data_IF_813208514924
#
_entry.id   IF_813208514924
#
_cell.length_a   1.000
_cell.length_b   1.000
_cell.length_c   1.000
_cell.angle_alpha   90.00
_cell.angle_beta   90.00
_cell.angle_gamma   90.00
#
_symmetry.space_group_name_H-M   'P 1'
#
loop_
_entity.id
_entity.type
_entity.pdbx_description
1 polymer ?
#
# COMPACT_ATOMS: atom_id res chain seq x y z
N UNK A 1 -56.15 4.81 18.42
CA UNK A 1 -54.28 4.92 18.90
C UNK A 1 -53.98 3.91 18.49
N UNK A 2 -53.91 3.18 17.38
CA UNK A 2 -52.93 1.79 17.14
C UNK A 2 -52.33 1.87 16.41
N UNK A 3 -51.99 3.11 15.29
CA UNK A 3 -51.50 3.12 14.19
C UNK A 3 -50.27 3.45 14.38
N UNK A 4 -49.96 4.61 15.66
CA UNK A 4 -48.88 5.42 15.82
C UNK A 4 -47.74 4.37 16.67
N UNK A 5 -47.64 3.30 16.63
CA UNK A 5 -46.68 2.45 17.90
C UNK A 5 -45.83 1.63 16.58
N UNK A 6 -46.66 1.29 15.31
CA UNK A 6 -45.84 0.61 14.44
C UNK A 6 -45.01 1.18 13.02
N UNK A 7 -44.94 2.67 13.46
CA UNK A 7 -44.52 3.63 12.54
C UNK A 7 -43.19 3.78 13.41
N UNK A 8 -42.98 3.95 14.59
CA UNK A 8 -41.51 4.10 15.69
C UNK A 8 -40.92 2.83 15.70
N UNK A 9 -41.09 1.35 16.09
CA UNK A 9 -40.77 0.32 15.45
C UNK A 9 -39.89 -0.22 14.59
N UNK A 10 -40.30 0.44 13.20
CA UNK A 10 -39.81 0.20 11.57
C UNK A 10 -38.54 1.22 11.47
N UNK A 11 -38.96 2.36 12.34
CA UNK A 11 -37.26 2.92 11.65
C UNK A 11 -35.93 2.40 13.18
N UNK A 12 -36.53 1.66 13.67
CA UNK A 12 -35.44 1.01 13.98
C UNK A 12 -34.35 0.23 13.91
N UNK A 13 -35.08 -0.84 12.54
CA UNK A 13 -34.50 -1.99 12.32
C UNK A 13 -33.94 -1.60 11.37
N UNK A 14 -33.92 -0.37 10.08
CA UNK A 14 -33.07 0.32 9.21
C UNK A 14 -31.58 0.75 9.80
N UNK A 15 -31.26 0.86 10.75
CA UNK A 15 -30.47 1.77 10.88
C UNK A 15 -29.29 0.79 11.16
N UNK A 16 -29.34 -0.46 11.42
CA UNK A 16 -28.38 -1.68 11.78
C UNK A 16 -27.54 -2.39 10.38
N UNK A 17 -27.91 -1.66 9.42
CA UNK A 17 -27.47 -2.40 8.30
C UNK A 17 -26.02 -1.31 7.40
N UNK A 18 -25.33 -0.52 8.55
CA UNK A 18 -24.17 0.44 8.37
C UNK A 18 -23.25 -0.29 9.10
N UNK A 19 -23.65 -1.27 10.23
CA UNK A 19 -22.23 -1.51 10.88
C UNK A 19 -21.63 -3.16 10.09
N UNK A 20 -21.09 -2.76 9.00
CA UNK A 20 -20.00 -4.31 8.73
C UNK A 20 -19.20 -4.01 7.69
N UNK A 21 -17.95 -3.29 7.22
CA UNK A 21 -17.07 -3.74 6.15
C UNK A 21 -16.16 -3.09 6.54
N UNK A 22 -14.91 -3.45 7.99
CA UNK A 22 -13.68 -3.03 7.75
C UNK A 22 -12.60 -3.82 7.51
N UNK A 23 -13.32 -5.29 7.78
CA UNK A 23 -12.28 -6.67 7.70
C UNK A 23 -11.66 -7.43 6.34
N UNK A 24 -12.11 -6.23 5.22
CA UNK A 24 -11.82 -6.67 3.82
C UNK A 24 -10.21 -6.01 3.44
N UNK A 25 -10.24 -4.49 4.29
CA UNK A 25 -8.55 -4.24 3.69
C UNK A 25 -7.27 -4.93 4.00
N UNK A 26 -7.37 -5.57 4.33
CA UNK A 26 -6.18 -6.44 5.50
C UNK A 26 -6.08 -7.24 4.14
N UNK A 27 -6.28 -7.54 3.26
CA UNK A 27 -5.86 -8.43 2.51
C UNK A 27 -5.85 -7.62 0.81
N UNK A 28 -6.05 -6.43 1.13
CA UNK A 28 -5.51 -5.70 -0.24
C UNK A 28 -4.40 -5.05 -0.56
N UNK A 29 -3.43 -5.36 0.87
CA UNK A 29 -2.26 -3.96 0.74
C UNK A 29 -0.68 -5.16 0.70
N UNK A 30 -1.00 -6.32 1.02
CA UNK A 30 -0.12 -6.93 1.57
C UNK A 30 0.95 -7.55 -0.23
N UNK A 31 1.56 -7.87 -0.29
CA UNK A 31 2.35 -8.72 -1.42
C UNK A 31 3.72 -7.92 -1.78
N UNK A 32 3.96 -7.98 -3.24
CA UNK A 32 5.36 -7.73 -4.10
C UNK A 32 4.52 -6.88 -5.33
N UNK A 33 5.68 -5.30 -4.88
CA UNK A 33 5.18 -4.17 -5.66
C UNK A 33 6.51 -3.65 -6.46
N UNK A 34 6.37 -3.72 -7.33
CA UNK A 34 7.74 -3.32 -8.56
C UNK A 34 8.06 -1.88 -8.97
N UNK A 35 8.74 -1.02 -9.32
CA UNK A 35 9.01 -0.01 -10.42
C UNK A 35 10.24 -0.15 -11.22
N UNK A 36 10.12 -0.25 -12.25
CA UNK A 36 11.23 -0.06 -13.24
C UNK A 36 11.66 1.34 -14.03
N UNK A 37 12.35 2.37 -14.19
CA UNK A 37 12.30 2.93 -14.76
C UNK A 37 13.74 2.92 -15.43
N UNK A 38 14.24 3.61 -16.63
CA UNK A 38 15.15 3.48 -17.20
C UNK A 38 15.28 5.29 -18.67
N UNK A 39 16.37 5.62 -18.68
CA UNK A 39 16.62 6.58 -19.43
C UNK A 39 18.05 6.09 -19.93
N UNK A 40 18.38 7.14 -20.94
CA UNK A 40 20.10 7.42 -21.16
C UNK A 40 21.16 7.05 -20.76
N UNK A 41 21.12 7.78 -19.40
CA UNK A 41 21.70 7.64 -18.39
C UNK A 41 21.57 6.22 -17.36
N UNK A 42 20.89 5.76 -17.22
CA UNK A 42 20.88 4.97 -15.68
C UNK A 42 19.29 4.14 -16.30
N UNK A 43 19.77 3.27 -15.60
CA UNK A 43 18.29 2.23 -15.42
C UNK A 43 18.00 2.37 -13.46
N UNK A 44 16.96 2.05 -13.13
CA UNK A 44 16.43 1.71 -11.56
C UNK A 44 15.98 1.01 -11.68
N UNK A 45 15.57 -0.17 -10.63
CA UNK A 45 14.82 -1.14 -10.54
C UNK A 45 14.49 -1.06 -8.90
N UNK A 46 12.62 -1.20 -8.74
CA UNK A 46 12.77 -0.81 -7.05
C UNK A 46 11.50 -2.05 -7.18
N UNK A 47 12.13 -2.86 -5.78
CA UNK A 47 11.14 -3.52 -5.56
C UNK A 47 10.28 -3.28 -4.03
N UNK A 48 9.34 -3.17 -3.61
CA UNK A 48 8.81 -3.26 -1.91
C UNK A 48 8.18 -4.20 -2.07
N UNK A 49 8.67 -5.44 -1.00
CA UNK A 49 7.53 -6.34 -0.33
C UNK A 49 7.13 -5.86 0.91
N UNK A 50 5.72 -5.76 0.83
CA UNK A 50 4.51 -5.17 2.23
C UNK A 50 4.37 -6.54 3.20
N UNK A 51 4.35 -7.19 4.55
CA UNK A 51 3.89 -8.26 4.75
C UNK A 51 3.12 -7.60 6.08
N UNK A 52 2.48 -8.11 6.19
CA UNK A 52 1.52 -8.19 8.05
C UNK A 52 2.49 -8.43 9.00
N UNK A 53 2.92 -7.73 9.92
CA UNK A 53 3.75 -8.06 11.25
C UNK A 53 3.03 -7.47 12.26
N UNK A 54 2.86 -8.93 13.41
CA UNK A 54 2.49 -8.07 14.89
C UNK A 54 0.77 -8.30 15.14
N UNK A 55 0.62 -6.93 15.32
CA UNK A 55 -1.16 -6.57 15.64
C UNK A 55 -1.40 -6.30 14.03
N UNK A 56 -2.82 -6.05 14.54
CA UNK A 56 -3.56 -5.99 13.34
C UNK A 56 -3.82 -4.43 12.83
N UNK A 57 -2.68 -3.72 11.97
CA UNK A 57 -2.62 -2.66 11.16
C UNK A 57 -1.42 -2.79 10.63
N UNK A 58 -0.31 -3.56 11.47
CA UNK A 58 0.88 -3.06 11.45
C UNK A 58 1.87 -4.07 10.49
N UNK A 59 2.91 -3.29 9.54
CA UNK A 59 3.36 -4.12 8.55
C UNK A 59 4.65 -3.91 8.91
N UNK A 60 5.56 -4.84 7.90
CA UNK A 60 6.91 -5.18 7.81
C UNK A 60 7.09 -4.70 5.86
N UNK A 61 7.84 -3.48 5.63
CA UNK A 61 8.39 -3.28 4.63
C UNK A 61 9.75 -3.42 4.10
N UNK A 62 10.08 -4.33 3.55
CA UNK A 62 11.32 -4.28 2.68
C UNK A 62 11.22 -4.06 1.00
N UNK A 63 12.34 -2.79 1.07
CA UNK A 63 12.62 -2.35 -0.16
C UNK A 63 14.01 -2.71 -0.67
N UNK A 64 14.18 -3.08 -1.85
CA UNK A 64 15.03 -3.69 -2.66
C UNK A 64 15.50 -3.12 -3.76
N UNK A 65 16.12 -1.99 -3.59
CA UNK A 65 16.53 -0.76 -5.04
C UNK A 65 17.90 -1.44 -5.32
N UNK A 66 17.37 -1.34 -6.91
CA UNK A 66 19.10 -1.46 -7.38
C UNK A 66 19.00 -0.28 -8.51
N UNK A 67 19.93 0.52 -8.96
CA UNK A 67 20.38 1.50 -9.26
C UNK A 67 21.82 0.84 -10.84
N UNK A 68 21.82 1.21 -11.84
CA UNK A 68 22.77 1.28 -12.97
C UNK A 68 23.23 2.08 -13.67
N UNK A 69 23.85 2.85 -13.91
CA UNK A 69 24.50 3.79 -15.13
C UNK A 69 25.00 3.69 -16.19
N UNK A 70 24.92 4.14 -17.23
CA UNK A 70 24.85 3.77 -18.41
C UNK A 70 26.23 5.13 -18.56
N UNK A 71 27.45 4.53 -19.05
CA UNK A 71 28.54 5.11 -19.63
C UNK A 71 28.96 5.02 -20.79
N UNK A 72 29.27 5.63 -21.70
CA UNK A 72 29.03 5.58 -23.42
C UNK A 72 28.47 4.47 -24.19
N UNK A 73 27.49 4.31 -23.53
CA UNK A 73 26.59 3.01 -24.11
C UNK A 73 26.45 1.63 -23.46
N UNK A 74 27.50 1.75 -22.74
CA UNK A 74 27.42 0.63 -21.90
C UNK A 74 27.03 0.40 -20.42
N UNK A 75 26.43 -0.69 -19.68
CA UNK A 75 26.46 -0.23 -18.46
C UNK A 75 27.21 -0.72 -17.79
N UNK A 76 27.26 0.13 -16.37
CA UNK A 76 27.94 -0.33 -15.30
C UNK A 76 27.98 -0.97 -14.01
N UNK A 77 28.67 -1.39 -13.23
CA UNK A 77 27.80 -2.24 -12.23
C UNK A 77 26.67 -1.86 -11.98
N UNK A 78 26.11 -2.59 -10.94
CA UNK A 78 24.80 -2.52 -10.13
C UNK A 78 25.04 -2.19 -8.84
N UNK A 79 24.59 -0.79 -8.16
CA UNK A 79 24.61 -0.38 -7.09
C UNK A 79 23.19 -1.38 -6.33
N UNK A 80 22.96 -1.84 -5.35
CA UNK A 80 21.97 -2.58 -4.46
C UNK A 80 21.68 -1.76 -3.03
N UNK A 81 20.64 -1.94 -3.10
CA UNK A 81 20.51 -1.52 -1.53
C UNK A 81 19.18 -2.10 -0.59
N UNK A 82 19.81 -2.75 0.78
CA UNK A 82 18.00 -3.34 1.47
C UNK A 82 17.78 -2.13 2.61
N UNK A 83 16.77 -2.34 2.49
CA UNK A 83 16.30 -1.22 3.43
C UNK A 83 14.96 -1.87 4.30
N UNK A 84 14.83 -1.61 5.40
CA UNK A 84 13.86 -2.48 6.50
C UNK A 84 13.00 -1.42 7.02
N UNK A 85 11.87 -1.52 7.22
CA UNK A 85 10.82 -0.68 7.57
C UNK A 85 9.76 -1.46 8.82
N UNK A 86 9.65 -0.01 9.48
CA UNK A 86 8.16 -1.00 10.04
C UNK A 86 7.47 0.50 9.99
N UNK A 87 5.87 -0.32 10.17
CA UNK A 87 4.86 0.46 9.79
C UNK A 87 3.61 0.24 9.62
N UNK A 88 2.86 1.23 10.33
CA UNK A 88 1.47 0.89 10.69
C UNK A 88 0.21 1.71 9.22
N UNK A 89 -0.88 0.19 9.13
CA UNK A 89 -1.60 0.88 8.06
C UNK A 89 -2.97 1.41 8.52
N UNK A 90 -3.23 3.25 7.79
CA UNK A 90 -4.90 3.73 7.90
C UNK A 90 -5.66 3.10 7.27
N UNK A 91 -6.55 2.07 7.31
CA UNK A 91 -7.91 2.56 6.46
C UNK A 91 -8.18 3.33 6.21
N UNK A 92 -8.74 4.52 6.83
CA UNK A 92 -9.11 5.62 6.67
C UNK A 92 -8.57 6.33 4.84
N UNK A 93 -7.50 7.04 5.29
CA UNK A 93 -6.55 7.64 4.65
C UNK A 93 -6.04 6.93 3.04
N UNK A 94 -6.12 5.35 3.26
CA UNK A 94 -5.39 3.96 2.36
C UNK A 94 -3.67 4.66 2.68
N UNK A 95 -3.43 4.85 3.40
CA UNK A 95 -2.01 4.94 3.82
C UNK A 95 -1.27 4.41 4.87
N UNK A 96 -0.03 3.37 4.12
CA UNK A 96 1.13 2.91 5.41
C UNK A 96 2.17 3.89 5.69
N UNK A 97 2.10 4.49 6.78
CA UNK A 97 3.00 5.28 7.66
C UNK A 97 4.54 4.09 8.03
N UNK A 98 5.27 4.89 7.68
CA UNK A 98 6.96 3.71 7.82
C UNK A 98 7.95 4.78 8.70
N UNK A 99 8.01 3.96 9.49
CA UNK A 99 9.58 4.44 10.18
C UNK A 99 10.82 4.98 10.04
N UNK A 100 10.64 5.89 8.59
CA UNK A 100 11.42 6.28 7.61
C UNK A 100 11.13 7.79 7.60
N UNK A 101 11.69 8.13 8.28
CA UNK A 101 12.02 10.09 8.42
C UNK A 101 10.36 10.64 7.89
N UNK A 102 9.10 10.23 8.56
CA UNK A 102 7.93 10.60 7.71
C UNK A 102 7.38 10.22 6.63
N UNK A 103 8.45 8.94 5.91
CA UNK A 103 7.38 8.63 4.58
C UNK A 103 6.20 7.84 4.84
N UNK A 104 5.54 7.91 3.50
CA UNK A 104 4.21 7.32 3.74
C UNK A 104 4.43 6.29 2.32
N UNK A 105 3.62 5.45 2.22
CA UNK A 105 3.00 4.43 1.17
C UNK A 105 1.87 4.46 0.68
N UNK A 106 1.46 5.90 -0.04
CA UNK A 106 -0.72 5.49 -0.49
C UNK A 106 -0.65 4.76 -1.45
N UNK A 107 -2.01 3.81 -1.20
CA UNK A 107 -2.41 3.07 -2.30
C UNK A 107 -3.51 3.29 -3.00
N UNK A 108 -3.67 2.70 -3.83
CA UNK A 108 -4.54 2.95 -4.92
C UNK A 108 -4.97 1.52 -5.63
N UNK A 109 -5.82 0.96 -4.77
CA UNK A 109 -6.25 -0.33 -5.13
C UNK A 109 -6.97 -0.80 -6.24
N UNK A 110 -7.74 0.73 -6.77
CA UNK A 110 -8.44 0.61 -8.03
C UNK A 110 -7.44 0.50 -9.01
N UNK A 111 -6.32 0.88 -8.77
CA UNK A 111 -4.90 0.47 -10.40
C UNK A 111 -4.00 -0.36 -9.99
N UNK A 112 -3.83 -1.38 -8.59
CA UNK A 112 -3.36 -1.78 -8.40
C UNK A 112 -2.04 -1.66 -8.06
N UNK A 113 -2.21 -0.34 -7.66
CA UNK A 113 -0.59 0.47 -7.47
C UNK A 113 -0.52 1.46 -6.32
N UNK A 114 0.79 2.02 -6.09
CA UNK A 114 0.68 2.45 -4.80
C UNK A 114 2.01 3.35 -5.17
N UNK A 115 2.16 4.50 -4.06
CA UNK A 115 2.98 5.52 -4.59
C UNK A 115 3.83 5.40 -3.27
N UNK A 116 5.14 5.63 -3.25
CA UNK A 116 6.24 5.99 -2.26
C UNK A 116 6.89 7.29 -3.02
N UNK A 117 6.85 8.49 -1.83
CA UNK A 117 7.06 9.43 -2.28
C UNK A 117 6.34 10.21 -3.84
N UNK A 118 7.77 9.99 -4.64
CA UNK A 118 7.86 10.45 -6.17
C UNK A 118 7.32 9.19 -7.00
N UNK A 119 7.76 7.79 -6.65
CA UNK A 119 7.38 6.77 -7.16
C UNK A 119 6.32 6.12 -7.44
N UNK A 120 5.98 5.50 -8.74
CA UNK A 120 4.36 4.66 -9.18
C UNK A 120 5.05 3.09 -8.45
N UNK A 121 4.47 2.18 -7.39
CA UNK A 121 4.69 0.77 -8.16
C UNK A 121 3.80 0.21 -8.27
N UNK A 122 3.64 -1.34 -9.18
CA UNK A 122 2.72 -1.97 -9.61
C UNK A 122 2.51 -3.15 -8.83
N UNK A 123 1.69 -3.66 -8.36
CA UNK A 123 1.39 -4.89 -7.47
C UNK A 123 2.00 -6.40 -8.47
N UNK A 124 2.66 -6.70 -8.35
CA UNK A 124 3.29 -8.18 -8.90
C UNK A 124 1.71 -8.88 -8.85
N UNK A 125 1.88 -9.68 -10.26
CA UNK A 125 1.04 -10.83 -10.15
C UNK A 125 1.32 -12.28 -9.87
N UNK A 126 1.14 -13.14 -9.16
CA UNK A 126 1.38 -14.45 -9.06
C UNK A 126 1.47 -15.45 -10.45
#
# INVERSE_FOLDING_TARGET
MKRIKATLFGCFAAMLFFVSCENSIKSSIDGTYASYESGEYSISKDTLVIMPCGDQGDYQVIRKSAFQTVRNRKLQPSERKIREYMGRFDGKTKTLIIDAQGKKISFFPGKNSLLLMQREYHKVKP
#
